data_IF_232645311905
#
_entry.id   IF_232645311905
#
_cell.length_a   1.000
_cell.length_b   1.000
_cell.length_c   1.000
_cell.angle_alpha   90.00
_cell.angle_beta   90.00
_cell.angle_gamma   90.00
#
_symmetry.space_group_name_H-M   'P 1'
#
loop_
_entity.id
_entity.type
_entity.pdbx_description
1 polymer ?
#
# COMPACT_ATOMS: atom_id res chain seq x y z
N UNK A 1 7.62 13.68 -4.02
CA UNK A 1 6.50 12.89 -3.61
C UNK A 1 6.09 12.68 -2.54
N UNK A 2 7.37 11.56 -1.64
CA UNK A 2 7.08 11.42 -0.53
C UNK A 2 7.26 12.38 0.38
N UNK A 3 7.54 13.69 0.66
CA UNK A 3 7.67 15.25 1.27
C UNK A 3 6.41 15.66 1.09
N UNK A 4 5.00 15.32 0.37
CA UNK A 4 3.78 15.81 0.24
C UNK A 4 2.97 14.86 0.85
N UNK A 5 3.19 13.81 1.20
CA UNK A 5 2.15 12.75 2.02
C UNK A 5 2.46 13.57 3.40
N UNK A 6 1.23 13.52 4.23
CA UNK A 6 0.95 13.66 5.76
C UNK A 6 1.99 12.66 6.47
N UNK A 7 2.59 13.11 7.74
CA UNK A 7 3.00 11.85 8.46
C UNK A 7 2.66 10.74 8.66
N UNK A 8 1.31 11.08 9.34
CA UNK A 8 0.53 9.46 9.14
C UNK A 8 -0.01 8.91 7.81
N UNK A 9 0.20 9.37 6.70
CA UNK A 9 0.37 8.27 5.31
C UNK A 9 1.59 8.03 5.56
N UNK A 10 2.65 8.65 5.47
CA UNK A 10 4.19 7.99 5.46
C UNK A 10 4.06 6.60 6.62
N UNK A 11 3.60 7.03 8.02
CA UNK A 11 3.44 6.00 8.89
C UNK A 11 3.10 4.64 8.53
N UNK A 12 1.81 4.95 8.16
CA UNK A 12 0.55 3.80 7.15
C UNK A 12 1.22 3.54 6.16
N UNK A 13 1.91 3.73 5.35
CA UNK A 13 2.36 2.85 4.38
C UNK A 13 4.11 2.53 4.97
N UNK A 14 4.82 2.63 5.86
CA UNK A 14 5.66 2.22 5.88
C UNK A 14 5.15 1.04 7.42
N UNK A 15 4.32 1.08 8.15
CA UNK A 15 4.08 -0.09 9.15
C UNK A 15 2.86 -0.92 9.25
N UNK A 16 2.16 -0.77 7.59
CA UNK A 16 1.26 -1.07 7.36
C UNK A 16 0.85 -1.91 5.85
N UNK A 17 1.56 -0.69 4.89
CA UNK A 17 1.41 -0.75 3.71
C UNK A 17 2.79 -2.33 3.52
N UNK A 18 3.65 -1.38 3.93
CA UNK A 18 5.33 -2.41 3.55
C UNK A 18 5.26 -3.71 4.10
N UNK A 19 4.65 -3.96 5.28
CA UNK A 19 4.24 -5.27 5.53
C UNK A 19 3.47 -5.74 4.89
N UNK A 20 2.37 -5.41 4.24
CA UNK A 20 1.35 -6.08 3.77
C UNK A 20 1.92 -6.78 1.72
N UNK A 21 2.19 -5.78 1.59
CA UNK A 21 3.45 -5.87 0.31
C UNK A 21 4.42 -7.28 0.72
N UNK A 22 5.06 -7.01 1.77
CA UNK A 22 6.10 -8.36 1.96
C UNK A 22 5.54 -9.29 1.91
N UNK A 23 4.27 -9.46 2.56
CA UNK A 23 3.58 -10.82 2.24
C UNK A 23 2.72 -11.34 1.64
N UNK A 24 2.16 -10.23 0.86
CA UNK A 24 2.06 -10.76 -0.23
C UNK A 24 2.84 -11.14 -1.68
N UNK A 25 4.24 -10.60 -1.42
CA UNK A 25 5.45 -10.89 -2.36
C UNK A 25 5.51 -12.19 -1.78
N UNK A 26 5.24 -12.31 -0.39
CA UNK A 26 6.05 -13.89 0.00
C UNK A 26 4.97 -15.22 -0.18
N UNK A 27 3.73 -14.76 -0.55
CA UNK A 27 2.71 -15.85 -1.05
C UNK A 27 3.11 -15.71 -2.71
N UNK A 28 3.07 -14.72 -3.56
CA UNK A 28 3.52 -15.20 -4.81
C UNK A 28 4.46 -15.82 -5.17
N UNK A 29 5.53 -15.66 -4.48
CA UNK A 29 7.37 -16.50 -4.57
C UNK A 29 6.98 -17.98 -4.63
N UNK A 30 6.51 -17.88 -3.01
CA UNK A 30 6.06 -19.49 -2.68
C UNK A 30 4.77 -20.46 -3.50
N UNK A 31 4.21 -19.80 -4.12
CA UNK A 31 3.44 -20.82 -5.37
C UNK A 31 2.33 -20.53 -4.16
N UNK A 32 1.57 -19.99 -3.46
CA UNK A 32 0.48 -20.17 -2.94
C UNK A 32 -0.52 -19.29 -2.45
N UNK A 33 -0.07 -18.18 -3.52
CA UNK A 33 -1.05 -17.57 -3.97
C UNK A 33 -2.51 -17.71 -3.84
N UNK A 34 -2.92 -19.38 -4.39
CA UNK A 34 -4.09 -19.88 -4.79
C UNK A 34 -4.99 -20.96 -3.52
N UNK A 35 -3.49 -20.95 -2.44
CA UNK A 35 -3.93 -22.15 -1.61
C UNK A 35 -4.41 -21.37 -0.16
N UNK A 36 -3.95 -20.44 -0.33
CA UNK A 36 -4.66 -19.26 0.77
C UNK A 36 -5.15 -17.60 0.13
N UNK A 37 -6.52 -18.59 -0.38
CA UNK A 37 -6.85 -17.04 -1.07
C UNK A 37 -7.48 -15.41 -0.54
N UNK A 38 -8.16 -16.08 0.84
CA UNK A 38 -8.41 -15.37 1.87
C UNK A 38 -7.15 -14.57 2.41
N UNK A 39 -6.37 -15.14 2.70
CA UNK A 39 -4.98 -14.55 3.34
C UNK A 39 -4.67 -13.49 2.17
N UNK A 40 -4.92 -14.03 0.90
CA UNK A 40 -4.02 -13.13 -0.44
C UNK A 40 -4.76 -12.27 -0.67
N UNK A 41 -6.18 -12.22 -0.40
CA UNK A 41 -7.00 -10.89 -0.39
C UNK A 41 -6.72 -9.98 0.21
N UNK A 42 -6.59 -10.15 1.60
CA UNK A 42 -7.17 -9.58 2.74
C UNK A 42 -5.10 -8.84 2.70
N UNK A 43 -4.51 -9.22 2.51
CA UNK A 43 -3.16 -8.94 2.17
C UNK A 43 -2.91 -7.83 1.17
N UNK A 44 -3.48 -8.47 -0.34
CA UNK A 44 -3.43 -7.58 -1.23
C UNK A 44 -4.23 -6.25 -0.79
N UNK A 45 -5.81 -6.34 -0.52
CA UNK A 45 -6.74 -5.03 0.04
C UNK A 45 -5.61 -3.68 0.80
N UNK A 46 -5.27 -4.87 1.61
CA UNK A 46 -4.28 -4.12 2.71
C UNK A 46 -3.43 -3.08 2.27
N UNK A 47 -2.95 -3.78 1.26
CA UNK A 47 -1.66 -3.26 0.17
C UNK A 47 -2.32 -1.96 -0.45
N UNK A 48 -3.07 -2.26 -1.22
CA UNK A 48 -3.94 -1.60 -2.07
C UNK A 48 -4.73 -0.32 -1.47
N UNK A 49 -5.16 -0.72 -0.43
CA UNK A 49 -5.77 0.71 0.33
C UNK A 49 -4.50 1.45 1.35
N UNK A 50 -3.10 0.97 0.99
CA UNK A 50 -2.26 2.22 1.17
C UNK A 50 -1.97 2.53 0.03
N UNK A 51 -1.86 2.01 -1.33
CA UNK A 51 -1.84 2.76 -2.40
C UNK A 51 -2.54 3.69 -2.89
N UNK A 52 -3.99 3.31 -2.83
CA UNK A 52 -5.03 4.56 -3.00
C UNK A 52 -5.20 5.85 -2.09
N UNK A 53 -4.87 5.83 -0.80
CA UNK A 53 -4.73 6.57 0.42
C UNK A 53 -3.38 7.65 -0.04
N UNK A 54 -2.16 6.64 -0.99
CA UNK A 54 -1.08 7.66 -0.83
C UNK A 54 -1.60 8.56 -2.26
N UNK A 55 -1.89 7.54 -3.43
CA UNK A 55 -2.54 8.19 -5.00
C UNK A 55 -3.39 9.21 -4.40
N UNK A 56 -4.15 9.38 -3.52
CA UNK A 56 -5.16 10.67 -3.20
C UNK A 56 -4.46 11.93 -2.56
N UNK A 57 -3.59 11.82 -1.67
CA UNK A 57 -2.72 12.81 -1.22
C UNK A 57 -1.66 12.92 -1.95
N UNK A 58 -1.22 12.32 -3.17
CA UNK A 58 -0.21 12.90 -4.10
C UNK A 58 -1.34 13.79 -5.23
N UNK A 59 -2.14 13.52 -5.88
CA UNK A 59 -3.21 13.85 -6.64
C UNK A 59 -3.66 14.78 -5.99
N UNK A 60 -4.04 15.26 -5.15
CA UNK A 60 -4.47 16.24 -3.98
C UNK A 60 -2.92 17.52 -4.33
N UNK A 61 -2.25 17.20 -4.15
CA UNK A 61 -1.17 17.24 -3.98
C UNK A 61 -0.44 18.32 -5.38
N UNK A 62 -1.04 17.42 -6.69
CA UNK A 62 -0.85 17.96 -7.70
C UNK A 62 -1.56 18.71 -8.13
N UNK A 63 -3.00 18.70 -7.61
CA UNK A 63 -3.93 20.15 -8.32
C UNK A 63 -3.79 21.05 -7.69
N UNK A 64 -2.72 21.00 -6.43
CA UNK A 64 -2.50 22.63 -5.43
C UNK A 64 -1.07 23.05 -6.11
N UNK A 65 -0.83 22.59 -7.14
CA UNK A 65 0.52 22.66 -7.50
C UNK A 65 2.08 22.66 -6.89
N UNK A 66 2.15 21.78 -5.99
CA UNK A 66 2.55 21.36 -4.44
C UNK A 66 3.66 20.00 -5.20
N UNK A 67 3.47 20.35 -6.11
CA UNK A 67 4.42 18.74 -6.86
C UNK A 67 6.07 19.92 -7.07
#
# INVERSE_FOLDING_TARGET
MWAVLPKWVQAYTLFVGMPAWVMFAFLIFSGRVFDNETLTMLVFGVFGSAAVIQTFFVAKATWRGEL
#
